data_IF_862172886888
#
_entry.id   IF_862172886888
#
_cell.length_a   1.000
_cell.length_b   1.000
_cell.length_c   1.000
_cell.angle_alpha   90.00
_cell.angle_beta   90.00
_cell.angle_gamma   90.00
#
_symmetry.space_group_name_H-M   'P 1'
#
loop_
_entity.id
_entity.type
_entity.pdbx_description
1 polymer ?
#
# COMPACT_ATOMS: atom_id res chain seq x y z
N UNK A 1 -15.20 -49.49 -0.48
CA UNK A 1 -14.79 -48.49 0.27
C UNK A 1 -14.27 -47.42 -0.46
N UNK A 2 -14.68 -46.36 -0.77
CA UNK A 2 -13.84 -45.31 -1.82
C UNK A 2 -13.35 -44.59 -0.71
N UNK A 3 -11.89 -44.70 -0.79
CA UNK A 3 -10.78 -43.39 0.51
C UNK A 3 -11.00 -42.34 -0.33
N UNK A 4 -11.91 -41.47 -0.05
CA UNK A 4 -11.91 -40.25 -0.12
C UNK A 4 -10.95 -39.58 0.24
N UNK A 5 -9.60 -39.31 -0.68
CA UNK A 5 -8.40 -38.11 -0.97
C UNK A 5 -8.91 -37.13 -0.15
N UNK A 6 -8.73 -36.31 0.40
CA UNK A 6 -8.76 -35.27 1.48
C UNK A 6 -8.01 -34.17 0.94
N UNK A 7 -7.43 -34.43 -0.42
CA UNK A 7 -6.26 -33.36 -1.17
C UNK A 7 -7.20 -32.00 -1.45
N UNK A 8 -7.23 -30.82 -0.04
CA UNK A 8 -7.77 -30.09 -0.69
C UNK A 8 -6.99 -29.30 -1.76
N UNK A 9 -7.90 -29.48 -2.78
CA UNK A 9 -7.14 -28.36 -4.36
C UNK A 9 -7.46 -26.82 -4.08
N UNK A 10 -6.44 -26.17 -4.02
CA UNK A 10 -6.28 -25.07 -3.96
C UNK A 10 -5.92 -24.59 -5.52
N UNK A 11 -6.70 -23.85 -6.32
CA UNK A 11 -6.69 -23.07 -7.66
C UNK A 11 -5.94 -21.75 -7.42
N UNK A 12 -4.90 -21.22 -8.19
CA UNK A 12 -4.27 -20.39 -7.93
C UNK A 12 -4.74 -19.06 -7.93
N UNK A 13 -6.01 -18.96 -9.10
CA UNK A 13 -7.08 -17.78 -8.62
C UNK A 13 -7.50 -17.47 -7.63
N UNK A 14 -7.85 -18.56 -7.01
CA UNK A 14 -8.51 -18.12 -5.73
C UNK A 14 -7.96 -17.44 -4.77
N UNK A 15 -8.73 -17.05 -3.85
CA UNK A 15 -8.00 -16.01 -2.65
C UNK A 15 -6.65 -16.48 -1.73
N UNK A 16 -6.71 -18.28 -1.79
CA UNK A 16 -5.66 -19.69 -0.77
C UNK A 16 -4.78 -19.18 -1.84
N UNK A 17 -5.27 -19.38 -3.07
CA UNK A 17 -4.07 -19.44 -4.08
C UNK A 17 -3.28 -18.06 -4.10
N UNK A 18 -3.65 -17.19 -4.27
CA UNK A 18 -3.11 -16.06 -4.19
C UNK A 18 -2.55 -15.61 -2.99
N UNK A 19 -2.89 -15.86 -2.02
CA UNK A 19 -2.49 -16.16 -0.78
C UNK A 19 -1.11 -16.95 -0.14
N UNK A 20 -1.41 -17.79 -0.89
CA UNK A 20 -0.10 -18.81 -1.15
C UNK A 20 1.02 -18.60 -2.42
N UNK A 21 0.69 -17.61 -3.24
CA UNK A 21 1.46 -17.82 -4.38
C UNK A 21 2.24 -16.60 -4.16
N UNK A 22 1.63 -15.23 -3.93
CA UNK A 22 2.27 -13.94 -3.30
C UNK A 22 2.72 -13.76 -1.82
N UNK A 23 4.03 -13.37 -1.74
CA UNK A 23 4.50 -13.11 -0.24
C UNK A 23 5.18 -11.91 -0.13
N UNK A 24 3.41 -11.12 -0.39
CA UNK A 24 3.99 -9.63 -0.15
C UNK A 24 4.17 -9.53 1.67
N UNK A 25 4.19 -8.58 2.05
CA UNK A 25 4.59 -7.52 3.50
C UNK A 25 3.40 -7.82 4.25
N UNK A 26 3.32 -8.19 5.37
CA UNK A 26 2.15 -8.31 6.28
C UNK A 26 1.86 -6.92 6.84
N UNK A 27 0.39 -6.68 7.24
CA UNK A 27 0.32 -5.34 7.61
C UNK A 27 1.44 -4.71 8.63
N UNK A 28 1.81 -5.50 9.58
CA UNK A 28 3.30 -4.70 10.45
C UNK A 28 4.08 -3.87 9.83
N UNK A 29 4.49 -4.91 8.75
CA UNK A 29 5.43 -4.76 7.93
C UNK A 29 5.45 -3.26 6.72
N UNK A 30 4.44 -3.14 6.47
CA UNK A 30 3.50 -2.61 5.13
C UNK A 30 4.01 -0.72 5.56
N UNK A 31 4.64 -0.02 4.91
CA UNK A 31 4.86 1.15 5.30
C UNK A 31 3.48 1.79 4.37
N UNK A 32 2.68 2.82 4.96
CA UNK A 32 1.64 3.19 4.13
C UNK A 32 1.55 4.65 3.37
N UNK A 33 2.51 5.24 4.27
CA UNK A 33 2.51 6.63 4.05
C UNK A 33 4.48 7.12 4.38
N UNK A 34 4.69 7.86 3.66
CA UNK A 34 6.31 8.39 4.54
C UNK A 34 6.90 9.74 3.44
N UNK A 35 7.70 10.71 4.00
CA UNK A 35 8.00 11.98 3.65
C UNK A 35 9.21 11.40 2.69
N UNK A 36 10.14 10.49 2.80
CA UNK A 36 11.30 10.09 2.29
C UNK A 36 11.34 8.81 1.35
N UNK A 37 11.97 8.27 0.28
CA UNK A 37 11.50 7.47 -0.26
C UNK A 37 12.85 6.28 0.06
N UNK A 38 13.82 6.85 0.71
CA UNK A 38 15.29 6.03 1.11
C UNK A 38 14.38 5.40 3.04
N UNK A 39 14.08 6.31 3.11
CA UNK A 39 13.12 6.28 4.51
C UNK A 39 12.26 4.42 4.54
N UNK A 40 11.17 4.89 3.15
CA UNK A 40 10.55 4.16 2.74
C UNK A 40 10.48 2.61 2.46
N UNK A 41 11.76 2.76 1.45
CA UNK A 41 12.28 1.38 1.13
C UNK A 41 12.91 1.28 1.76
N UNK A 42 13.84 1.49 3.28
CA UNK A 42 14.64 1.12 4.11
C UNK A 42 13.39 -0.36 5.33
N UNK A 43 12.07 0.70 5.51
CA UNK A 43 11.57 0.17 6.05
C UNK A 43 10.51 -0.85 5.45
N UNK A 44 10.34 -0.99 4.48
CA UNK A 44 9.85 -1.94 3.52
C UNK A 44 11.14 -3.15 3.44
N UNK A 45 12.05 -2.84 3.73
CA UNK A 45 13.28 -3.90 2.81
C UNK A 45 13.08 -4.20 1.79
N UNK A 46 13.03 -3.09 0.54
CA UNK A 46 12.62 -3.65 -0.88
C UNK A 46 13.62 -2.53 -1.62
N UNK A 47 13.54 -3.14 -3.21
CA UNK A 47 14.50 -2.15 -3.81
C UNK A 47 13.29 -0.65 -4.82
N UNK A 48 14.12 0.25 -4.37
CA UNK A 48 13.23 1.22 -4.85
C UNK A 48 13.74 1.58 -6.67
N UNK A 49 12.30 1.99 -7.56
CA UNK A 49 12.58 2.02 -8.96
C UNK A 49 11.47 3.34 -8.94
N UNK A 50 12.49 4.12 -10.11
CA UNK A 50 11.96 5.25 -10.72
C UNK A 50 11.06 4.88 -12.26
N UNK A 51 10.17 5.24 -12.09
CA UNK A 51 9.38 4.64 -13.42
C UNK A 51 9.38 5.31 -14.55
N UNK A 52 10.01 5.07 -15.64
CA UNK A 52 10.11 5.88 -16.68
C UNK A 52 10.60 7.17 -16.99
N UNK A 53 9.50 8.02 -17.44
CA UNK A 53 9.61 9.47 -17.59
C UNK A 53 9.25 10.15 -16.33
N UNK A 54 8.62 9.43 -15.93
CA UNK A 54 7.61 10.10 -14.36
C UNK A 54 8.76 10.82 -13.65
N UNK A 55 8.59 11.93 -12.88
CA UNK A 55 9.39 12.47 -11.69
C UNK A 55 9.54 12.12 -10.97
N UNK A 56 10.55 11.13 -10.04
CA UNK A 56 10.62 10.37 -8.99
C UNK A 56 9.55 11.43 -7.64
N UNK A 57 9.61 12.46 -7.39
CA UNK A 57 8.74 12.89 -6.59
C UNK A 57 7.54 12.88 -6.90
N UNK A 58 6.82 12.97 -7.74
CA UNK A 58 5.54 12.25 -8.55
C UNK A 58 5.24 11.00 -7.98
N UNK A 59 6.17 9.96 -8.30
CA UNK A 59 5.96 8.38 -7.99
C UNK A 59 6.81 8.00 -8.24
N UNK A 60 7.18 6.83 -7.17
CA UNK A 60 8.43 5.41 -7.48
C UNK A 60 7.87 4.15 -7.18
N UNK A 61 7.99 3.10 -7.38
CA UNK A 61 7.67 2.11 -6.98
C UNK A 61 8.58 1.24 -6.03
N UNK A 62 8.44 0.51 -5.14
CA UNK A 62 8.87 -0.44 -4.29
C UNK A 62 8.75 -2.17 -4.74
N UNK A 63 9.79 -2.41 -5.39
CA UNK A 63 9.72 -4.22 -6.06
C UNK A 63 10.97 -5.26 -5.19
N UNK A 64 10.54 -6.23 -4.98
CA UNK A 64 11.50 -7.27 -5.48
C UNK A 64 12.06 -8.12 -6.24
N UNK A 65 11.38 -7.58 -7.76
CA UNK A 65 11.87 -7.37 -9.03
C UNK A 65 11.10 -9.20 -9.13
N UNK A 66 10.24 -9.78 -8.71
CA UNK A 66 9.60 -11.06 -9.27
C UNK A 66 8.47 -10.18 -8.92
N UNK A 67 7.02 -10.90 -8.60
CA UNK A 67 5.76 -10.21 -8.79
C UNK A 67 5.44 -9.51 -7.43
N UNK A 68 6.26 -9.16 -6.27
CA UNK A 68 5.83 -8.18 -5.30
C UNK A 68 6.08 -6.94 -5.66
N UNK A 69 5.47 -5.73 -5.38
CA UNK A 69 5.60 -4.41 -6.20
C UNK A 69 4.44 -3.42 -5.36
N UNK A 70 5.23 -2.31 -4.90
CA UNK A 70 4.33 -0.79 -3.96
C UNK A 70 4.65 -0.30 -4.70
N UNK A 71 3.32 0.30 -5.34
CA UNK A 71 3.11 1.84 -5.89
C UNK A 71 3.03 2.73 -5.10
N UNK A 72 3.90 3.95 -4.94
CA UNK A 72 3.99 4.87 -3.81
C UNK A 72 3.75 6.25 -5.38
N UNK A 73 2.80 7.11 -4.54
CA UNK A 73 2.45 8.21 -5.19
C UNK A 73 2.71 9.49 -4.16
N UNK A 74 3.10 10.53 -4.77
CA UNK A 74 2.86 12.07 -4.13
C UNK A 74 1.38 12.26 -3.88
N UNK A 75 0.88 13.04 -2.58
CA UNK A 75 -0.48 12.75 -2.09
C UNK A 75 -1.21 13.42 -2.92
N UNK A 76 -0.26 14.42 -3.71
CA UNK A 76 -1.23 15.98 -4.85
C UNK A 76 -0.81 15.12 -6.24
N UNK A 77 -0.26 13.80 -6.68
CA UNK A 77 -0.33 13.85 -7.91
C UNK A 77 -1.87 13.01 -8.03
N UNK A 78 -2.21 13.82 -9.52
CA UNK A 78 -3.69 13.75 -9.95
C UNK A 78 -3.99 12.06 -10.71
N UNK A 79 -2.56 11.67 -11.95
CA UNK A 79 -2.49 10.46 -12.55
C UNK A 79 -2.02 9.22 -11.91
N UNK A 80 -2.16 9.35 -10.88
CA UNK A 80 -2.00 8.08 -9.81
C UNK A 80 -3.08 6.35 -10.36
N UNK A 81 -4.23 6.68 -10.51
CA UNK A 81 -5.09 5.52 -11.72
C UNK A 81 -4.28 5.15 -12.22
N UNK A 82 -4.08 6.24 -13.51
CA UNK A 82 -3.37 5.80 -15.25
C UNK A 82 -2.04 5.15 -14.66
N UNK A 83 -1.46 5.46 -14.22
CA UNK A 83 0.24 5.06 -13.38
C UNK A 83 -0.13 3.49 -12.83
N UNK A 84 -1.03 3.43 -12.03
CA UNK A 84 -1.33 1.93 -11.72
C UNK A 84 -1.77 0.97 -12.45
N UNK A 85 -2.52 1.47 -13.95
CA UNK A 85 -2.96 0.55 -14.71
C UNK A 85 -1.54 -0.02 -15.64
N UNK A 86 -0.59 0.56 -15.83
CA UNK A 86 1.00 0.36 -16.21
C UNK A 86 1.27 -0.93 -15.25
N UNK A 87 0.81 -1.33 -14.44
CA UNK A 87 1.30 -2.50 -13.49
C UNK A 87 0.52 -3.45 -13.53
N UNK A 88 -0.72 -3.18 -13.98
CA UNK A 88 -1.55 -4.60 -13.78
C UNK A 88 -2.67 -4.62 -15.05
N UNK A 89 -2.97 -6.49 -15.49
CA UNK A 89 -4.13 -6.11 -16.75
C UNK A 89 -5.14 -5.26 -16.77
N UNK A 90 -5.34 -5.24 -15.57
CA UNK A 90 -7.28 -4.74 -15.44
C UNK A 90 -7.71 -4.82 -13.98
N UNK A 91 -8.46 -3.39 -13.76
CA UNK A 91 -8.88 -2.90 -12.64
C UNK A 91 -10.48 -4.13 -12.51
N UNK A 92 -10.84 -4.49 -11.42
CA UNK A 92 -12.15 -5.69 -11.92
C UNK A 92 -13.02 -4.88 -11.99
N UNK A 93 -14.63 -4.75 -11.90
CA UNK A 93 -15.53 -4.13 -12.13
C UNK A 93 -15.70 -3.68 -10.49
N UNK A 94 -16.43 -2.65 -10.35
CA UNK A 94 -16.37 -2.12 -8.95
C UNK A 94 -15.44 -1.83 -8.12
N UNK A 95 -14.19 -2.05 -8.16
CA UNK A 95 -13.11 -1.30 -7.91
C UNK A 95 -12.88 0.03 -8.11
N UNK A 96 -12.45 0.32 -7.27
CA UNK A 96 -11.25 1.73 -7.28
C UNK A 96 -9.96 1.72 -7.03
N UNK A 97 -9.11 2.25 -7.55
CA UNK A 97 -8.07 2.57 -7.47
C UNK A 97 -7.74 3.68 -6.47
N UNK A 98 -6.83 3.93 -5.37
CA UNK A 98 -6.97 5.23 -4.46
C UNK A 98 -5.52 5.03 -3.43
N UNK A 99 -5.55 6.45 -2.82
CA UNK A 99 -4.47 6.36 -1.91
C UNK A 99 -5.16 5.48 -1.07
N UNK A 100 -4.24 4.81 -0.03
CA UNK A 100 -4.68 3.73 0.72
C UNK A 100 -5.40 4.83 2.14
N UNK A 101 -4.34 5.86 2.14
CA UNK A 101 -4.69 7.13 3.16
C UNK A 101 -4.81 8.03 2.47
N UNK A 102 -5.97 8.67 2.94
CA UNK A 102 -6.91 9.58 2.09
C UNK A 102 -5.84 10.87 2.34
N UNK A 103 -6.11 12.14 1.14
CA UNK A 103 -4.95 12.89 0.56
C UNK A 103 -5.16 13.57 1.65
N UNK A 104 -5.90 14.16 2.33
CA UNK A 104 -6.59 15.09 3.52
C UNK A 104 -5.66 14.24 4.71
N UNK A 105 -5.53 13.08 5.09
CA UNK A 105 -5.14 12.59 6.37
C UNK A 105 -3.51 12.51 6.35
N UNK A 106 -3.00 12.17 4.74
CA UNK A 106 -1.65 12.51 4.07
C UNK A 106 -1.38 13.92 4.51
N UNK A 107 -2.05 15.09 4.35
CA UNK A 107 -1.19 15.91 4.31
C UNK A 107 -1.69 16.75 5.64
N UNK A 108 -2.29 16.20 6.47
CA UNK A 108 -2.45 16.64 8.43
C UNK A 108 -1.62 16.22 8.74
N UNK A 109 -0.85 14.62 8.31
CA UNK A 109 -0.38 14.16 8.98
C UNK A 109 1.54 14.59 7.88
N UNK A 110 1.51 15.60 7.33
CA UNK A 110 1.99 15.82 6.31
C UNK A 110 3.60 14.55 5.96
N UNK A 111 2.69 13.79 5.56
CA UNK A 111 3.17 12.86 4.25
C UNK A 111 3.26 12.76 2.71
N UNK A 112 4.38 13.16 2.34
CA UNK A 112 4.84 13.47 1.19
C UNK A 112 4.30 12.30 -0.08
N UNK A 113 4.51 11.04 0.39
CA UNK A 113 4.28 9.80 -0.67
C UNK A 113 3.10 9.00 0.46
N UNK A 114 2.42 8.32 -0.37
CA UNK A 114 1.44 7.29 -0.01
C UNK A 114 1.18 6.34 -1.01
N UNK A 115 0.82 4.92 -0.35
CA UNK A 115 0.56 3.73 -1.33
C UNK A 115 -1.07 3.61 -1.48
N UNK A 116 -0.69 3.51 -2.84
CA UNK A 116 -1.89 2.81 -3.90
C UNK A 116 -2.31 1.82 -3.13
N UNK A 117 -3.42 1.60 -3.73
CA UNK A 117 -4.32 0.37 -3.58
C UNK A 117 -5.40 0.37 -4.34
N UNK A 118 -6.11 -0.93 -4.38
CA UNK A 118 -7.15 -0.81 -5.03
C UNK A 118 -8.32 -2.25 -4.06
N UNK A 119 -9.81 -1.44 -3.96
CA UNK A 119 -10.38 -2.09 -3.44
C UNK A 119 -12.26 -1.86 -4.05
N UNK A 120 -12.89 -2.64 -3.48
CA UNK A 120 -14.13 -2.49 -3.57
C UNK A 120 -15.15 -1.12 -3.36
N UNK A 121 -15.48 -0.52 -4.55
CA UNK A 121 -15.88 1.16 -4.40
C UNK A 121 -16.56 1.38 -2.72
N UNK A 122 -17.66 0.11 -2.80
CA UNK A 122 -18.53 0.28 -1.63
C UNK A 122 -17.75 0.43 0.10
N UNK A 123 -16.75 -0.43 -0.13
CA UNK A 123 -15.73 -0.54 1.30
C UNK A 123 -14.85 0.51 0.46
N UNK A 124 -14.41 1.40 0.46
CA UNK A 124 -13.99 2.82 0.44
C UNK A 124 -14.85 3.99 0.47
N UNK A 125 -15.71 4.34 0.07
CA UNK A 125 -16.61 4.97 0.45
C UNK A 125 -16.94 5.20 2.19
N UNK A 126 -17.51 3.82 2.64
CA UNK A 126 -17.92 3.40 3.57
C UNK A 126 -16.73 4.00 4.76
N UNK A 127 -15.47 3.86 4.40
CA UNK A 127 -14.31 4.18 5.45
C UNK A 127 -13.78 5.51 5.20
N UNK A 128 -14.04 5.96 4.26
CA UNK A 128 -14.15 7.40 3.72
C UNK A 128 -14.75 8.50 4.63
N UNK A 129 -15.87 7.67 5.15
CA UNK A 129 -17.26 8.73 5.74
C UNK A 129 -16.60 8.65 7.19
N UNK A 130 -16.28 7.90 7.97
CA UNK A 130 -15.53 7.99 9.48
C UNK A 130 -14.19 8.28 9.49
N UNK A 131 -13.28 7.97 8.51
CA UNK A 131 -11.98 8.80 7.99
C UNK A 131 -12.16 10.43 8.34
N UNK A 132 -13.39 10.92 7.88
CA UNK A 132 -13.01 12.50 8.07
C UNK A 132 -13.35 13.17 9.17
N UNK A 133 -14.56 11.94 10.05
CA UNK A 133 -15.45 12.48 11.12
C UNK A 133 -13.83 12.67 12.05
N UNK A 134 -13.00 11.77 12.32
CA UNK A 134 -12.31 12.04 13.39
C UNK A 134 -10.77 12.43 13.24
N UNK A 135 -10.86 12.97 12.39
CA UNK A 135 -9.34 14.11 11.70
C UNK A 135 -9.43 15.41 12.67
N UNK A 136 -10.48 15.83 13.13
CA UNK A 136 -10.86 16.74 13.51
C UNK A 136 -10.28 16.68 15.19
N UNK A 137 -10.10 15.41 15.37
CA UNK A 137 -9.89 15.60 17.36
C UNK A 137 -8.32 14.99 17.37
N UNK A 138 -7.27 14.98 16.63
CA UNK A 138 -5.68 14.78 17.22
C UNK A 138 -5.06 15.90 17.04
N UNK A 139 -4.02 16.00 18.17
CA UNK A 139 -3.07 16.69 18.16
C UNK A 139 -1.61 16.10 17.44
N UNK A 140 -0.90 17.30 17.03
CA UNK A 140 0.27 17.08 15.85
C UNK A 140 1.62 16.58 15.94
N UNK A 141 1.74 16.92 17.82
CA UNK A 141 2.92 16.47 17.76
C UNK A 141 3.62 15.30 18.33
N UNK A 142 4.87 15.52 17.57
CA UNK A 142 5.31 14.36 17.55
C UNK A 142 5.03 13.00 16.39
N UNK A 143 4.92 13.69 15.07
CA UNK A 143 4.42 12.54 14.02
C UNK A 143 5.75 11.58 13.44
N UNK A 144 5.46 10.21 13.28
CA UNK A 144 7.12 9.45 13.04
C UNK A 144 6.75 10.06 11.10
N UNK A 145 7.91 9.76 10.84
CA UNK A 145 8.40 10.11 9.29
C UNK A 145 7.67 9.05 8.29
N UNK A 146 7.43 7.86 8.64
CA UNK A 146 6.97 6.56 8.16
C UNK A 146 5.87 6.14 9.17
N UNK A 147 4.82 6.33 8.30
CA UNK A 147 3.27 5.81 8.78
C UNK A 147 3.10 4.17 8.20
N UNK A 148 3.08 3.33 9.04
CA UNK A 148 2.99 1.55 8.81
C UNK A 148 1.39 1.59 8.82
N UNK A 149 1.20 0.33 8.60
CA UNK A 149 -0.27 0.05 9.01
C UNK A 149 -1.22 0.13 9.53
N UNK A 150 -1.94 0.82 10.09
CA UNK A 150 -3.00 0.67 11.08
C UNK A 150 -4.06 -0.44 11.07
N UNK A 151 -5.04 -0.53 12.25
CA UNK A 151 -5.82 -1.09 12.36
C UNK A 151 -7.29 -1.16 10.89
N UNK A 152 -7.03 0.71 10.95
CA UNK A 152 -8.45 1.08 10.00
C UNK A 152 -8.43 0.93 9.11
N UNK A 153 -7.14 0.99 8.52
CA UNK A 153 -6.52 0.71 7.14
C UNK A 153 -6.72 -0.96 6.65
N UNK A 154 -5.98 -1.79 7.84
CA UNK A 154 -5.90 -2.91 8.03
C UNK A 154 -7.64 -3.85 7.69
N UNK A 155 -8.55 -3.38 8.18
CA UNK A 155 -9.92 -3.57 7.95
C UNK A 155 -10.58 -3.01 6.97
N UNK A 156 -10.11 -1.93 6.37
CA UNK A 156 -10.40 -1.48 5.14
C UNK A 156 -9.61 -2.56 3.80
N UNK A 157 -8.64 -2.89 3.66
CA UNK A 157 -8.33 -4.04 2.80
C UNK A 157 -9.08 -5.50 3.40
N UNK A 158 -8.98 -5.66 4.14
CA UNK A 158 -9.94 -7.06 4.49
C UNK A 158 -11.24 -6.93 4.12
N UNK A 159 -11.58 -5.68 3.52
CA UNK A 159 -13.33 -5.80 3.52
C UNK A 159 -14.30 -6.19 4.13
N UNK A 160 -13.65 -5.55 5.85
CA UNK A 160 -14.75 -5.16 6.97
C UNK A 160 -14.95 -4.25 6.87
N UNK A 161 -15.89 -3.77 7.78
CA UNK A 161 -17.05 -2.70 8.37
C UNK A 161 -15.67 -1.86 9.00
N UNK A 162 -15.52 -0.52 9.01
CA UNK A 162 -14.58 0.41 9.80
C UNK A 162 -14.16 0.28 11.37
N UNK A 163 -15.93 -0.26 11.84
CA UNK A 163 -16.35 -0.36 13.18
C UNK A 163 -15.86 -2.08 14.01
N UNK A 164 -15.27 -3.12 12.77
CA UNK A 164 -15.22 -4.45 13.07
C UNK A 164 -14.31 -4.98 14.13
N UNK A 165 -14.66 -4.90 14.83
CA UNK A 165 -13.73 -6.22 15.96
C UNK A 165 -13.29 -4.93 16.77
N UNK A 166 -13.69 -3.67 17.02
CA UNK A 166 -13.24 -2.97 17.95
C UNK A 166 -13.85 -2.13 18.56
N UNK A 167 -13.70 -1.73 19.96
CA UNK A 167 -14.38 -0.95 20.80
C UNK A 167 -13.79 0.71 20.49
N UNK A 168 -14.91 1.50 20.85
CA UNK A 168 -14.60 2.97 20.67
C UNK A 168 -13.30 3.56 20.35
N UNK A 169 -12.58 3.53 21.61
CA UNK A 169 -10.54 3.52 22.04
C UNK A 169 -10.17 2.95 20.98
N UNK A 170 -10.51 2.02 20.74
CA UNK A 170 -9.26 1.08 19.93
C UNK A 170 -9.36 1.96 18.14
N UNK A 171 -10.49 2.26 18.24
CA UNK A 171 -11.11 2.48 16.87
C UNK A 171 -10.66 4.35 17.12
N UNK A 172 -10.53 5.22 17.71
CA UNK A 172 -9.21 6.29 18.04
C UNK A 172 -8.10 5.91 17.90
N UNK A 173 -7.42 4.91 18.78
CA UNK A 173 -5.98 4.52 18.80
C UNK A 173 -5.76 4.13 17.53
N UNK A 174 -6.46 3.67 16.63
CA UNK A 174 -6.19 3.40 15.30
C UNK A 174 -5.96 4.41 14.18
N UNK A 175 -6.27 5.63 14.50
CA UNK A 175 -6.05 6.57 13.71
C UNK A 175 -4.15 7.53 14.29
N UNK A 176 -3.65 7.33 14.94
CA UNK A 176 -2.06 7.34 15.06
C UNK A 176 -1.56 6.37 14.46
N UNK A 177 -0.69 7.44 13.57
CA UNK A 177 0.62 6.69 12.38
C UNK A 177 1.14 5.63 13.27
N UNK A 178 1.34 5.38 14.95
CA UNK A 178 2.09 4.29 15.55
C UNK A 178 1.06 3.09 15.77
N UNK A 179 -0.16 3.11 15.46
CA UNK A 179 -0.76 2.08 15.50
C UNK A 179 -0.24 1.21 14.67
N UNK A 180 -0.52 -0.32 15.36
CA UNK A 180 -0.14 -1.00 14.22
C UNK A 180 -1.32 -2.87 14.62
N UNK A 181 -1.51 -3.29 13.83
CA UNK A 181 -2.37 -4.48 13.92
C UNK A 181 -1.88 -5.73 14.47
N UNK A 182 -1.77 -6.38 15.83
CA UNK A 182 -1.36 -7.60 16.56
C UNK A 182 -1.63 -8.72 15.54
N UNK A 183 -2.22 -9.18 14.87
CA UNK A 183 -2.78 -10.26 14.05
C UNK A 183 -1.87 -10.63 12.69
N UNK A 184 -1.89 -11.87 12.39
CA UNK A 184 -1.25 -11.87 11.31
C UNK A 184 -2.35 -11.99 10.27
N UNK A 185 -2.27 -12.45 9.19
CA UNK A 185 -3.28 -12.99 7.88
C UNK A 185 -3.39 -14.33 7.90
N UNK A 186 -4.76 -14.53 8.15
CA UNK A 186 -4.78 -16.38 7.11
C UNK A 186 -4.58 -16.11 5.72
N UNK A 187 -4.61 -17.27 5.39
CA UNK A 187 -4.52 -17.70 3.97
C UNK A 187 -5.50 -17.24 2.62
N UNK A 188 -6.13 -17.04 3.09
CA UNK A 188 -7.57 -16.31 2.57
C UNK A 188 -7.24 -14.85 2.72
N UNK A 189 -7.25 -14.34 3.57
CA UNK A 189 -7.08 -12.86 4.01
C UNK A 189 -5.76 -12.10 3.32
N UNK A 190 -4.26 -13.02 3.25
CA UNK A 190 -3.49 -12.50 2.57
C UNK A 190 -3.88 -12.58 0.93
N UNK A 191 -4.73 -13.47 0.48
CA UNK A 191 -5.28 -13.29 -1.06
C UNK A 191 -6.00 -11.99 -1.01
N UNK A 192 -6.82 -11.72 -0.12
CA UNK A 192 -7.41 -10.00 -0.16
C UNK A 192 -6.63 -8.95 -0.05
N UNK A 193 -5.35 -9.14 1.16
CA UNK A 193 -4.60 -8.22 0.78
C UNK A 193 -3.55 -7.88 -0.10
N UNK A 194 -3.19 -9.16 -1.00
CA UNK A 194 -1.92 -9.14 -1.73
C UNK A 194 -2.78 -8.49 -3.21
N UNK A 195 -4.12 -9.07 -3.38
CA UNK A 195 -5.09 -8.36 -4.61
C UNK A 195 -5.64 -6.67 -4.09
N UNK A 196 -5.67 -6.41 -3.54
CA UNK A 196 -5.35 -4.94 -3.16
C UNK A 196 -4.05 -4.46 -3.80
N UNK A 197 -3.29 -5.37 -3.65
CA UNK A 197 -2.28 -4.28 -4.41
C UNK A 197 -1.86 -4.80 -5.78
N UNK A 198 -2.59 -6.01 -6.73
CA UNK A 198 -2.33 -5.90 -7.81
C UNK A 198 -1.63 -7.22 -8.29
N UNK A 199 -1.12 -8.03 -7.35
CA UNK A 199 0.01 -9.13 -7.87
C UNK A 199 -0.43 -10.15 -8.71
N UNK A 200 -1.82 -10.55 -8.68
CA UNK A 200 -2.50 -11.65 -9.46
C UNK A 200 -2.58 -11.19 -10.85
N UNK A 201 -2.16 -9.92 -10.95
CA UNK A 201 -2.64 -9.87 -12.49
C UNK A 201 -1.24 -8.78 -13.06
N UNK A 202 -0.30 -8.88 -12.66
CA UNK A 202 1.22 -8.00 -12.27
C UNK A 202 1.67 -7.87 -13.95
N UNK A 203 1.92 -7.07 -14.58
CA UNK A 203 2.88 -6.89 -15.50
C UNK A 203 4.18 -6.58 -15.24
N UNK A 204 4.70 -6.26 -13.93
CA UNK A 204 6.00 -6.00 -13.49
C UNK A 204 7.30 -6.66 -14.31
N UNK A 205 7.83 -7.94 -14.24
CA UNK A 205 8.51 -8.50 -14.88
C UNK A 205 8.68 -7.90 -16.27
N UNK A 206 7.67 -8.03 -17.31
CA UNK A 206 7.53 -7.00 -18.71
C UNK A 206 8.54 -5.56 -18.49
N UNK A 207 8.16 -4.97 -17.44
CA UNK A 207 8.39 -3.60 -17.35
C UNK A 207 9.58 -3.83 -17.14
N UNK A 208 10.29 -4.19 -16.06
CA UNK A 208 11.64 -4.81 -15.90
C UNK A 208 12.43 -5.53 -17.38
N UNK A 209 12.13 -6.17 -17.95
CA UNK A 209 12.42 -6.40 -19.21
C UNK A 209 12.94 -5.63 -20.09
N UNK A 210 11.83 -4.56 -20.33
CA UNK A 210 11.44 -3.22 -21.17
C UNK A 210 12.36 -2.13 -20.70
N UNK A 211 12.85 -2.15 -19.88
CA UNK A 211 13.96 -1.12 -19.23
C UNK A 211 13.16 0.18 -18.87
N UNK A 212 11.84 0.09 -18.61
CA UNK A 212 11.19 1.30 -18.08
C UNK A 212 11.60 1.73 -16.48
N UNK A 213 12.31 0.57 -15.63
CA UNK A 213 12.24 0.64 -14.03
C UNK A 213 13.96 0.68 -13.95
N UNK A 214 14.23 1.77 -13.70
CA UNK A 214 15.30 2.04 -12.95
C UNK A 214 15.71 2.02 -11.67
N UNK A 215 16.64 1.65 -10.96
CA UNK A 215 16.78 1.59 -9.37
C UNK A 215 17.26 3.12 -9.59
N UNK A 216 16.68 3.32 -8.31
CA UNK A 216 16.92 4.56 -7.58
C UNK A 216 17.82 4.15 -6.59
N UNK A 217 19.43 4.58 -6.74
CA UNK A 217 20.29 4.85 -6.10
C UNK A 217 20.58 6.01 -5.30
N UNK A 218 21.20 5.64 -3.69
CA UNK A 218 21.57 6.74 -2.76
C UNK A 218 22.83 7.36 -3.46
N UNK A 219 22.59 8.37 -4.46
CA UNK A 219 23.22 9.84 -4.21
C UNK A 219 23.00 10.58 -4.03
N UNK A 220 23.29 11.13 -2.14
CA UNK A 220 23.52 11.96 -1.79
C UNK A 220 23.16 13.02 -1.95
N UNK A 221 22.27 13.34 -1.56
CA UNK A 221 22.00 15.18 -2.29
C UNK A 221 22.73 15.81 -1.06
N UNK A 222 23.54 15.90 -1.35
CA UNK A 222 24.39 17.04 -0.91
C UNK A 222 25.45 17.87 -2.25
N UNK A 223 24.38 18.65 -2.25
CA UNK A 223 24.83 20.40 -3.19
C UNK A 223 23.99 21.17 -3.78
N UNK A 224 23.40 21.75 -2.43
CA UNK A 224 22.88 23.37 -2.98
C UNK A 224 22.66 24.09 -1.75
N UNK A 225 23.67 23.82 -1.07
CA UNK A 225 24.23 24.94 -0.67
C UNK A 225 26.12 25.27 -0.57
N UNK A 226 26.37 25.71 -1.71
CA UNK A 226 27.30 26.62 -1.57
C UNK A 226 27.25 27.34 -2.88
N UNK A 227 27.31 27.91 -3.08
CA UNK A 227 26.81 29.05 -4.27
C UNK A 227 26.37 30.31 -4.43
N UNK A 228 26.82 31.29 -2.93
CA UNK A 228 26.54 32.26 -2.35
C UNK A 228 28.06 33.00 -1.82
N UNK A 229 28.77 33.02 -3.04
CA UNK A 229 29.69 34.00 -2.87
C UNK A 229 28.43 35.57 -3.26
#
# INVERSE_FOLDING_TARGET
MLKLSVEKIITNDSLRGLGQNFNGKNPQETAIAGNDIFEIKQAMNLTAYKIGKININNAFLLSDKKDIFYLYVNAKYRNYRKLFLRFINEIPTNYHVDHILARTQASHYNYKYVLICMLPKIINIKHGRIEKIKMSLENLNNLPSICFMDDRIYNKILLRSPTARQNFEQIKSGFFPTSSPKYGLTLKQKGIWNSSFGFYKSKINALFESGILKKIELNVITNLHNDCD
#
